data_IF_054063725615
#
_entry.id   IF_054063725615
#
_cell.length_a   1.000
_cell.length_b   1.000
_cell.length_c   1.000
_cell.angle_alpha   90.00
_cell.angle_beta   90.00
_cell.angle_gamma   90.00
#
_symmetry.space_group_name_H-M   'P 1'
#
loop_
_entity.id
_entity.type
_entity.pdbx_description
1 polymer ?
#
# COMPACT_ATOMS: atom_id res chain seq x y z
N UNK A 1 0.60 14.17 2.19
CA UNK A 1 -0.09 13.76 3.24
C UNK A 1 0.09 12.11 3.54
N UNK A 2 -0.29 11.33 4.65
CA UNK A 2 -0.39 10.10 4.92
C UNK A 2 -2.37 9.90 4.62
N UNK A 3 -2.24 8.33 4.03
CA UNK A 3 -3.16 8.12 3.73
C UNK A 3 -3.89 6.88 4.61
N UNK A 4 -3.20 6.12 4.91
CA UNK A 4 -3.29 4.81 6.27
C UNK A 4 -1.99 4.83 6.58
N UNK A 5 -1.36 3.62 7.49
CA UNK A 5 -0.08 3.08 7.89
C UNK A 5 -1.06 1.94 8.39
N UNK A 6 -0.43 0.98 8.31
CA UNK A 6 -0.87 -0.56 8.55
C UNK A 6 0.13 -1.65 8.59
N UNK A 7 0.52 -2.53 10.01
CA UNK A 7 0.76 -3.25 9.80
C UNK A 7 0.57 -4.39 9.51
N UNK A 8 1.02 -5.25 8.80
CA UNK A 8 0.57 -6.71 7.89
C UNK A 8 0.08 -7.60 8.34
N UNK A 9 -1.15 -8.14 8.04
CA UNK A 9 -1.54 -9.64 8.90
C UNK A 9 -1.46 -10.94 7.54
N UNK A 10 -1.48 -11.89 8.37
CA UNK A 10 -1.48 -12.43 7.05
C UNK A 10 -2.33 -12.82 6.32
N UNK A 11 -3.65 -12.35 6.19
CA UNK A 11 -4.30 -12.31 5.05
C UNK A 11 -3.92 -10.98 3.81
N UNK A 12 -3.56 -10.15 4.57
CA UNK A 12 -2.81 -8.83 3.91
C UNK A 12 -1.71 -9.87 2.94
N UNK A 13 -0.32 -10.49 3.58
CA UNK A 13 0.57 -10.70 2.85
C UNK A 13 0.31 -11.92 1.99
N UNK A 14 -0.95 -12.41 2.14
CA UNK A 14 -1.00 -14.06 1.16
C UNK A 14 -2.46 -13.70 0.40
N UNK A 15 -3.14 -12.72 0.06
CA UNK A 15 -4.38 -12.64 -0.34
C UNK A 15 -4.27 -11.12 -0.95
N UNK A 16 -4.68 -9.93 0.33
CA UNK A 16 -5.16 -8.37 -0.25
C UNK A 16 -5.00 -7.46 0.85
N UNK A 17 -4.81 -6.58 0.48
CA UNK A 17 -4.77 -5.42 1.64
C UNK A 17 -6.05 -4.98 1.86
N UNK A 18 -6.50 -5.21 3.03
CA UNK A 18 -7.90 -4.03 3.42
C UNK A 18 -7.47 -3.04 4.43
N UNK A 19 -8.20 -1.85 4.29
CA UNK A 19 -7.44 -1.08 4.97
C UNK A 19 -8.86 0.22 5.58
N UNK A 20 -8.60 1.16 6.35
CA UNK A 20 -9.68 1.74 7.21
C UNK A 20 -10.68 2.25 6.13
N UNK A 21 -11.72 2.41 5.95
CA UNK A 21 -13.28 2.85 4.99
C UNK A 21 -13.02 4.09 4.66
N UNK A 22 -12.69 5.16 5.71
CA UNK A 22 -12.26 6.65 5.95
C UNK A 22 -11.11 6.81 4.33
N UNK A 23 -10.62 6.17 4.06
CA UNK A 23 -8.99 6.48 3.19
C UNK A 23 -10.08 6.56 1.93
N UNK A 24 -11.07 6.20 1.57
CA UNK A 24 -12.15 5.66 0.18
C UNK A 24 -12.08 7.46 0.19
N UNK A 25 -12.78 8.33 0.69
CA UNK A 25 -12.66 9.60 0.48
C UNK A 25 -11.46 10.59 -0.61
N UNK A 26 -9.96 9.78 -0.33
CA UNK A 26 -8.74 10.39 -1.19
C UNK A 26 -8.91 9.36 -2.64
N UNK A 27 -9.85 9.13 -2.88
CA UNK A 27 -9.45 7.69 -3.93
C UNK A 27 -11.03 8.04 -4.73
N UNK A 28 -10.56 8.69 -5.86
CA UNK A 28 -11.54 8.92 -7.31
C UNK A 28 -12.38 7.58 -8.27
N UNK A 29 -13.31 7.18 -8.05
CA UNK A 29 -13.39 5.69 -7.94
C UNK A 29 -14.67 5.67 -10.00
N UNK A 30 -14.71 7.30 -9.99
CA UNK A 30 -15.29 7.84 -11.30
C UNK A 30 -16.31 6.69 -11.35
N UNK A 31 -17.50 6.57 -10.44
CA UNK A 31 -18.86 6.19 -10.10
C UNK A 31 -18.84 4.37 -9.91
N UNK A 32 -17.79 3.70 -10.34
CA UNK A 32 -16.94 2.26 -10.48
C UNK A 32 -17.34 1.93 -9.08
N UNK A 33 -16.57 0.37 -8.97
CA UNK A 33 -16.94 -0.24 -7.68
C UNK A 33 -15.01 -0.54 -7.31
N UNK A 34 -14.27 -0.37 -9.07
CA UNK A 34 -12.83 -0.39 -8.66
C UNK A 34 -12.28 0.77 -9.31
N UNK A 35 -11.00 0.99 -8.83
CA UNK A 35 -10.15 2.12 -9.24
C UNK A 35 -8.76 1.21 -9.61
N UNK A 36 -7.95 1.55 -11.06
CA UNK A 36 -6.31 1.14 -10.68
C UNK A 36 -5.69 2.23 -10.03
N UNK A 37 -5.09 2.61 -9.07
CA UNK A 37 -4.11 3.39 -8.68
C UNK A 37 -2.83 3.26 -9.23
N UNK A 38 -2.25 4.42 -9.89
CA UNK A 38 -1.32 4.66 -10.34
C UNK A 38 -0.55 4.96 -8.93
N UNK A 39 0.68 4.36 -8.24
CA UNK A 39 1.70 4.26 -6.87
C UNK A 39 2.65 4.55 -7.25
N UNK A 40 3.51 5.22 -6.96
CA UNK A 40 5.16 5.42 -6.63
C UNK A 40 5.59 4.28 -5.83
N UNK A 41 6.54 3.59 -5.85
CA UNK A 41 7.21 2.84 -5.13
C UNK A 41 8.48 3.77 -4.36
N UNK A 42 8.96 2.97 -2.92
CA UNK A 42 10.28 3.20 -2.90
C UNK A 42 11.33 3.46 -4.03
N UNK A 43 11.57 2.13 -4.78
CA UNK A 43 12.36 3.21 -5.79
C UNK A 43 12.20 3.91 -7.03
N UNK A 44 10.50 4.77 -6.39
CA UNK A 44 10.78 5.79 -7.55
C UNK A 44 9.75 5.40 -8.74
N UNK A 45 9.29 3.78 -8.88
CA UNK A 45 8.61 3.45 -9.96
C UNK A 45 7.35 3.23 -9.56
N UNK A 46 6.89 3.73 -10.89
CA UNK A 46 5.34 3.57 -11.42
C UNK A 46 4.76 2.09 -11.14
N UNK A 47 4.00 1.56 -10.20
CA UNK A 47 3.27 0.47 -9.77
C UNK A 47 1.71 0.59 -10.36
N UNK A 48 1.05 -0.01 -10.87
CA UNK A 48 -0.48 -0.13 -10.39
C UNK A 48 -1.09 -1.33 -9.74
N UNK A 49 -1.93 -0.33 -8.67
CA UNK A 49 -2.33 -1.47 -7.91
C UNK A 49 -3.75 -0.99 -8.11
N UNK A 50 -5.04 -2.15 -8.18
CA UNK A 50 -6.67 -2.29 -7.81
C UNK A 50 -7.16 -2.11 -6.67
N UNK A 51 -7.38 -1.14 -6.58
CA UNK A 51 -8.63 -0.99 -5.24
C UNK A 51 -10.22 -1.35 -5.98
N UNK A 52 -10.90 -2.18 -4.74
CA UNK A 52 -12.05 -2.26 -4.70
C UNK A 52 -12.59 -1.91 -3.99
N UNK A 53 -13.62 -1.29 -3.79
CA UNK A 53 -15.02 -0.97 -2.36
C UNK A 53 -15.34 -2.26 -2.37
N UNK A 54 -15.43 -3.12 -1.55
CA UNK A 54 -16.22 -4.45 -1.40
C UNK A 54 -17.78 -3.87 0.02
N UNK A 55 -18.80 -4.53 -0.54
CA UNK A 55 -20.42 -3.93 0.06
C UNK A 55 -19.92 -5.30 0.38
N UNK A 56 -19.49 -5.04 2.15
CA UNK A 56 -19.87 -6.12 3.10
C UNK A 56 -20.48 -5.39 4.11
N UNK A 57 -21.68 -5.44 4.38
CA UNK A 57 -22.57 -4.93 5.35
C UNK A 57 -23.22 -3.24 4.67
N UNK A 58 -23.22 -2.34 6.12
CA UNK A 58 -23.39 -0.77 5.75
C UNK A 58 -22.64 -0.62 5.42
N UNK A 59 -20.94 -1.07 5.55
CA UNK A 59 -19.96 -0.09 5.37
C UNK A 59 -19.34 -0.33 3.54
N UNK A 60 -18.68 0.12 3.31
CA UNK A 60 -18.00 -0.13 2.18
C UNK A 60 -16.41 -0.54 2.40
N UNK A 61 -15.54 -1.73 1.94
CA UNK A 61 -14.84 -1.67 2.51
C UNK A 61 -13.69 -1.54 1.85
N UNK A 62 -12.45 -0.37 1.42
CA UNK A 62 -11.38 -0.90 0.61
C UNK A 62 -10.20 -1.95 1.09
N UNK A 63 -10.39 -2.17 -0.58
CA UNK A 63 -8.96 -3.25 -0.81
C UNK A 63 -8.24 -2.97 -1.89
N UNK A 64 -6.96 -3.53 -1.55
CA UNK A 64 -6.54 -3.63 -3.00
C UNK A 64 -5.88 -4.87 -3.28
N UNK A 65 -6.06 -5.26 -4.53
CA UNK A 65 -6.43 -7.00 -5.20
C UNK A 65 -4.91 -7.09 -6.28
N UNK A 66 -5.32 -6.35 -7.40
CA UNK A 66 -4.56 -6.69 -8.35
C UNK A 66 -3.26 -5.75 -8.30
N UNK A 67 -1.97 -6.32 -8.35
CA UNK A 67 -0.64 -6.10 -8.58
C UNK A 67 -0.19 -5.67 -6.65
N UNK A 68 -1.54 -6.22 -5.92
CA UNK A 68 -0.79 -6.06 -4.42
C UNK A 68 0.48 -7.25 -4.46
N UNK A 69 -0.05 -8.39 -4.85
CA UNK A 69 0.93 -9.87 -3.98
C UNK A 69 2.01 -9.54 -5.28
N UNK A 70 2.23 -8.77 -5.89
CA UNK A 70 3.13 -8.50 -6.85
C UNK A 70 4.52 -7.61 -5.89
N UNK A 71 3.46 -6.05 -5.51
CA UNK A 71 4.43 -5.59 -4.50
C UNK A 71 4.61 -6.58 -3.45
N UNK A 72 4.49 -6.86 -2.50
CA UNK A 72 4.73 -8.37 -1.73
C UNK A 72 5.76 -8.99 -1.57
N UNK A 73 5.85 -9.63 -3.31
CA UNK A 73 6.19 -10.35 -3.38
C UNK A 73 7.70 -9.72 -3.88
N UNK A 74 7.93 -8.62 -4.73
CA UNK A 74 8.95 -7.39 -5.02
C UNK A 74 9.81 -6.68 -3.94
N UNK A 75 8.96 -6.86 -3.05
CA UNK A 75 9.92 -6.19 -2.01
C UNK A 75 9.68 -7.44 -0.44
N UNK A 76 9.51 -8.55 -0.93
CA UNK A 76 9.90 -9.56 0.29
C UNK A 76 9.35 -9.50 1.67
N UNK A 77 7.88 -9.04 1.51
CA UNK A 77 6.82 -8.21 2.89
C UNK A 77 6.53 -9.67 3.09
N UNK A 78 6.20 -10.08 4.91
CA UNK A 78 5.87 -10.21 5.84
C UNK A 78 5.02 -10.22 7.15
N UNK A 79 4.50 -10.97 7.32
CA UNK A 79 3.68 -10.68 8.96
C UNK A 79 4.25 -9.92 9.17
N UNK A 80 4.03 -8.63 10.26
CA UNK A 80 4.55 -7.62 11.31
C UNK A 80 5.14 -6.99 10.28
N UNK A 81 5.29 -6.75 8.67
CA UNK A 81 5.83 -5.36 8.15
C UNK A 81 4.58 -3.97 8.33
N UNK A 82 4.77 -3.01 7.88
CA UNK A 82 4.29 -2.44 8.13
C UNK A 82 4.32 -1.68 6.37
N UNK A 83 3.08 -1.08 5.70
CA UNK A 83 3.08 -0.36 4.69
C UNK A 83 2.29 0.72 4.99
N UNK A 84 2.29 1.83 4.37
CA UNK A 84 2.08 3.31 4.09
C UNK A 84 1.90 3.86 2.91
N UNK A 85 0.93 4.32 2.42
CA UNK A 85 0.35 4.44 1.66
C UNK A 85 0.33 6.44 1.85
N UNK A 86 0.67 7.07 0.48
CA UNK A 86 0.86 8.29 1.00
C UNK A 86 0.18 9.33 -0.82
N UNK A 87 -0.78 10.66 -0.20
CA UNK A 87 -0.85 10.98 -1.29
C UNK A 87 0.23 12.32 -1.69
N UNK A 88 1.12 12.51 -2.75
CA UNK A 88 1.57 13.15 -2.88
C UNK A 88 0.76 14.35 -3.35
N UNK A 89 1.29 15.71 -3.64
CA UNK A 89 0.88 16.99 -3.78
C UNK A 89 1.49 17.34 -4.96
N UNK A 90 2.50 16.50 -5.39
CA UNK A 90 3.25 16.93 -6.34
C UNK A 90 2.53 15.88 -7.82
N UNK A 91 2.34 16.07 -8.96
CA UNK A 91 1.71 14.87 -9.73
C UNK A 91 3.11 14.49 -10.74
N UNK A 92 4.24 14.77 -9.66
CA UNK A 92 5.38 14.39 -10.36
C UNK A 92 5.36 12.64 -10.90
N UNK A 93 6.08 12.72 -12.19
CA UNK A 93 5.49 11.15 -13.11
C UNK A 93 4.38 10.41 -13.03
N UNK A 94 2.74 11.54 -12.90
CA UNK A 94 2.23 11.38 -13.29
C UNK A 94 1.25 10.13 -12.53
N UNK A 95 1.53 10.34 -10.82
CA UNK A 95 1.28 9.44 -10.41
C UNK A 95 0.81 10.61 -8.60
N UNK A 96 -0.93 10.54 -8.26
CA UNK A 96 -0.67 11.35 -7.10
C UNK A 96 -0.57 10.33 -5.50
N UNK A 97 -0.26 9.21 -5.83
CA UNK A 97 0.30 8.12 -4.93
C UNK A 97 1.88 7.83 -4.44
N UNK A 98 2.32 7.42 -3.39
CA UNK A 98 3.08 6.69 -2.92
C UNK A 98 2.97 5.90 -1.90
N UNK A 99 3.64 4.47 -2.13
CA UNK A 99 4.08 3.56 -1.57
C UNK A 99 5.08 3.13 -0.68
N UNK A 100 5.40 3.26 0.52
CA UNK A 100 6.45 2.77 1.44
C UNK A 100 6.19 1.08 1.98
N UNK A 101 7.39 0.74 2.25
CA UNK A 101 7.34 -0.88 2.81
C UNK A 101 8.07 -0.38 3.46
N UNK A 102 8.63 -1.03 5.20
CA UNK A 102 8.87 -0.59 6.57
C UNK A 102 9.19 -1.39 6.88
N UNK A 103 10.00 -2.23 7.90
CA UNK A 103 10.08 -3.31 8.30
C UNK A 103 11.05 -2.65 10.01
N UNK A 104 10.52 -3.24 11.30
CA UNK A 104 11.23 -3.16 12.59
C UNK A 104 12.75 -3.31 12.52
N UNK A 105 13.78 -2.64 12.93
CA UNK A 105 14.54 -2.85 12.81
C UNK A 105 15.68 -2.45 13.97
N UNK A 106 16.54 -2.50 14.83
CA UNK A 106 17.36 -1.80 15.42
C UNK A 106 18.23 -1.08 15.53
N UNK A 107 18.02 0.32 15.83
CA UNK A 107 18.83 1.27 15.41
C UNK A 107 19.33 1.95 17.33
N UNK A 108 20.85 1.74 17.42
CA UNK A 108 21.26 2.35 18.48
C UNK A 108 20.86 1.54 20.13
N UNK A 109 19.98 0.52 19.63
CA UNK A 109 19.67 -0.03 20.60
C UNK A 109 18.03 0.28 21.34
N UNK A 110 17.35 1.06 20.37
CA UNK A 110 15.92 1.82 20.26
C UNK A 110 15.34 0.89 18.63
N UNK A 111 14.54 0.43 18.76
CA UNK A 111 13.36 -0.33 17.56
C UNK A 111 12.42 0.74 17.19
N UNK A 112 12.72 1.12 15.92
CA UNK A 112 12.10 1.70 14.86
C UNK A 112 11.66 0.97 13.58
N UNK A 113 10.69 1.77 12.99
CA UNK A 113 10.79 1.37 11.13
C UNK A 113 11.86 1.70 10.39
N UNK A 114 12.38 0.90 9.63
CA UNK A 114 13.08 1.00 8.35
C UNK A 114 12.80 1.00 7.15
N UNK A 115 13.20 1.39 6.17
CA UNK A 115 12.55 1.34 4.79
C UNK A 115 12.98 -0.26 3.95
N UNK A 116 12.48 -0.92 3.44
CA UNK A 116 12.35 -1.83 2.50
C UNK A 116 12.70 -1.63 1.39
N UNK A 117 14.01 -2.29 0.78
CA UNK A 117 14.24 -1.84 -0.84
C UNK A 117 13.94 -3.31 -1.50
N UNK A 118 13.56 -2.66 -2.62
CA UNK A 118 12.92 -3.93 -3.72
C UNK A 118 14.08 -5.11 -3.27
N UNK A 119 13.24 -6.39 -3.26
CA UNK A 119 14.71 -7.82 -3.26
C UNK A 119 15.07 -7.93 -4.62
N UNK A 120 16.54 -7.60 -4.40
CA UNK A 120 17.47 -7.42 -6.11
C UNK A 120 17.72 -9.11 -6.17
N UNK A 121 17.35 -10.23 -6.92
CA UNK A 121 17.66 -11.72 -7.43
C UNK A 121 19.05 -11.11 -7.87
N UNK A 122 20.37 -11.71 -7.12
CA UNK A 122 20.87 -11.72 -8.12
C UNK A 122 21.33 -13.10 -8.76
#
# INVERSE_FOLDING_TARGET
MQIFSKVLKDTDVRVKLSFPTHCLEHLDFAGSNSVDLRIKDSCGELRVIRCWKRKNGGHDKPVLSSGWLKFVADYGLGVGDKVVLLREDDHSLGSQFRIEARRKIMLLGEETWGEVTRATNY
#
